data_IF_764827312838
#
_entry.id   IF_764827312838
#
_cell.length_a   1.000
_cell.length_b   1.000
_cell.length_c   1.000
_cell.angle_alpha   90.00
_cell.angle_beta   90.00
_cell.angle_gamma   90.00
#
_symmetry.space_group_name_H-M   'P 1'
#
loop_
_entity.id
_entity.type
_entity.pdbx_description
1 polymer ?
#
# COMPACT_ATOMS: atom_id res chain seq x y z
N UNK A 1 7.81 -23.92 -6.14
CA UNK A 1 7.24 -22.76 -7.65
C UNK A 1 7.96 -22.88 -8.13
N UNK A 2 7.83 -22.52 -9.50
CA UNK A 2 8.62 -21.55 -9.96
C UNK A 2 8.98 -20.12 -10.08
N UNK A 3 10.50 -19.53 -9.91
CA UNK A 3 10.56 -18.20 -9.65
C UNK A 3 9.51 -17.63 -10.39
N UNK A 4 9.52 -16.81 -9.96
CA UNK A 4 8.52 -15.60 -10.77
C UNK A 4 9.25 -14.73 -10.99
N UNK A 5 9.50 -14.76 -12.29
CA UNK A 5 10.16 -13.80 -13.56
C UNK A 5 9.29 -12.61 -13.45
N UNK A 6 9.92 -11.41 -12.52
CA UNK A 6 8.95 -10.20 -12.68
C UNK A 6 9.58 -9.17 -12.54
N UNK A 7 9.27 -7.65 -12.66
CA UNK A 7 9.46 -6.51 -11.89
C UNK A 7 8.66 -5.89 -11.42
N UNK A 8 9.14 -5.23 -10.33
CA UNK A 8 8.07 -4.66 -9.24
C UNK A 8 8.55 -3.32 -8.91
N UNK A 9 7.44 -2.39 -8.75
CA UNK A 9 7.43 -1.27 -8.18
C UNK A 9 7.32 -1.04 -6.58
N UNK A 10 7.55 -0.81 -5.99
CA UNK A 10 7.30 -1.02 -4.37
C UNK A 10 7.22 0.83 -3.78
N UNK A 11 6.21 1.34 -3.82
CA UNK A 11 6.37 2.92 -3.14
C UNK A 11 5.45 2.99 -1.93
N UNK A 12 6.70 3.36 -1.10
CA UNK A 12 6.73 3.61 0.25
C UNK A 12 7.14 2.30 1.05
N UNK A 13 8.64 2.00 0.62
CA UNK A 13 9.89 0.95 0.72
C UNK A 13 10.88 0.97 1.47
N UNK A 14 10.56 2.48 2.29
CA UNK A 14 11.90 2.14 3.39
C UNK A 14 11.43 1.65 4.77
N UNK A 15 10.21 1.62 5.25
CA UNK A 15 9.78 1.07 6.16
C UNK A 15 8.87 0.08 6.17
N UNK A 16 8.62 -0.52 7.63
CA UNK A 16 7.40 -1.15 8.16
C UNK A 16 7.04 -1.55 6.86
N UNK A 17 5.85 -2.25 6.33
CA UNK A 17 4.91 -3.38 5.16
C UNK A 17 5.49 -2.87 4.07
N UNK A 18 5.79 -1.96 3.25
CA UNK A 18 6.73 -1.55 2.17
C UNK A 18 7.86 -2.25 2.05
N UNK A 19 8.72 -2.14 3.57
CA UNK A 19 9.90 -2.47 3.58
C UNK A 19 10.19 -4.37 3.09
N UNK A 20 9.08 -4.51 4.52
CA UNK A 20 8.66 -6.31 4.82
C UNK A 20 8.15 -6.93 3.15
N UNK A 21 7.40 -6.42 2.50
CA UNK A 21 7.15 -6.62 1.21
C UNK A 21 8.69 -6.75 0.16
N UNK A 22 9.34 -5.48 0.32
CA UNK A 22 10.40 -5.50 -0.36
C UNK A 22 11.32 -7.12 -0.41
N UNK A 23 11.88 -6.80 0.58
CA UNK A 23 12.50 -7.81 1.28
C UNK A 23 12.33 -9.56 0.60
N UNK A 24 10.90 -10.01 0.94
CA UNK A 24 10.43 -10.89 0.73
C UNK A 24 10.35 -11.44 -1.43
N UNK A 25 10.08 -10.02 -1.70
CA UNK A 25 10.29 -10.36 -2.89
C UNK A 25 11.78 -10.41 -4.04
N UNK A 26 12.61 -9.70 -3.06
CA UNK A 26 14.02 -10.38 -3.29
C UNK A 26 14.57 -11.39 -2.97
N UNK A 27 13.82 -12.42 -1.90
CA UNK A 27 13.97 -13.63 -1.91
C UNK A 27 12.92 -14.52 -2.68
N UNK A 28 11.99 -13.79 -3.26
CA UNK A 28 11.48 -14.54 -4.60
C UNK A 28 12.45 -14.56 -5.63
N UNK A 29 13.31 -14.03 -5.56
CA UNK A 29 14.22 -13.77 -7.08
C UNK A 29 13.74 -12.24 -7.89
N UNK A 30 12.71 -11.42 -7.51
CA UNK A 30 12.25 -10.66 -8.00
C UNK A 30 13.10 -9.21 -8.05
N UNK A 31 13.51 -8.17 -9.23
CA UNK A 31 13.78 -7.28 -9.04
C UNK A 31 13.07 -5.98 -8.98
N UNK A 32 13.29 -5.36 -8.62
CA UNK A 32 12.12 -3.98 -8.14
C UNK A 32 13.00 -2.62 -7.92
N UNK A 33 12.04 -1.63 -8.20
CA UNK A 33 12.57 -0.18 -8.07
C UNK A 33 11.56 0.12 -6.39
N UNK A 34 12.55 0.53 -5.76
CA UNK A 34 12.37 0.58 -3.98
C UNK A 34 11.94 2.45 -3.73
N UNK A 35 10.63 2.96 -3.65
CA UNK A 35 10.54 4.35 -3.76
C UNK A 35 10.47 4.92 -2.14
N UNK A 36 10.99 5.65 -1.71
CA UNK A 36 10.27 6.13 -0.40
C UNK A 36 11.48 7.79 -0.82
N UNK A 37 10.98 8.52 0.08
CA UNK A 37 11.22 10.38 0.34
C UNK A 37 12.71 10.30 0.92
N UNK A 38 12.80 9.89 2.35
CA UNK A 38 14.18 9.91 2.80
C UNK A 38 14.90 8.89 1.92
N UNK A 39 16.12 9.68 0.52
CA UNK A 39 17.16 9.07 -0.40
C UNK A 39 18.13 8.12 0.81
N UNK A 40 18.58 8.54 1.95
CA UNK A 40 19.39 8.18 2.90
C UNK A 40 19.08 6.62 2.97
N UNK A 41 17.98 6.64 3.74
CA UNK A 41 17.19 5.61 4.26
C UNK A 41 16.92 4.28 3.55
N UNK A 42 16.48 4.91 2.51
CA UNK A 42 15.94 3.76 1.08
C UNK A 42 17.41 3.58 0.23
N UNK A 43 18.25 3.74 0.46
CA UNK A 43 19.48 3.36 -0.11
C UNK A 43 20.11 2.33 0.60
N UNK A 44 20.70 2.60 2.10
CA UNK A 44 21.01 1.68 3.11
C UNK A 44 19.64 0.62 2.97
N UNK A 45 18.56 0.73 3.23
CA UNK A 45 17.65 -0.54 3.04
C UNK A 45 17.83 -1.33 1.68
N UNK A 46 18.10 -0.69 0.71
CA UNK A 46 18.11 -1.39 -0.45
C UNK A 46 19.30 -2.47 -0.88
N UNK A 47 20.74 -1.59 0.07
CA UNK A 47 21.85 -2.18 -0.20
C UNK A 47 21.70 -3.34 0.84
N UNK A 48 21.23 -3.41 2.26
CA UNK A 48 20.44 -4.72 3.19
C UNK A 48 19.88 -5.78 2.75
N UNK A 49 18.73 -5.14 1.70
CA UNK A 49 18.43 -6.04 0.46
C UNK A 49 19.09 -6.85 -0.37
N UNK A 50 19.46 -6.10 -0.54
CA UNK A 50 20.92 -7.17 -2.01
C UNK A 50 21.66 -7.47 -1.19
N UNK A 51 22.19 -7.27 -0.05
CA UNK A 51 23.32 -8.52 0.45
C UNK A 51 22.54 -9.26 0.78
N UNK A 52 21.45 -9.40 1.58
CA UNK A 52 20.70 -10.62 2.35
C UNK A 52 20.69 -11.68 0.74
N UNK A 53 20.28 -11.60 -0.13
CA UNK A 53 20.08 -12.31 -1.33
C UNK A 53 21.07 -12.45 -2.48
N UNK A 54 22.41 -11.63 -2.14
CA UNK A 54 23.82 -11.64 -2.57
C UNK A 54 23.41 -11.24 -4.25
N UNK A 55 22.27 -10.57 -4.25
CA UNK A 55 22.14 -9.89 -5.98
C UNK A 55 21.50 -8.96 -6.06
N UNK A 56 21.79 -7.98 -6.76
CA UNK A 56 21.46 -6.47 -7.01
C UNK A 56 19.98 -6.63 -7.70
N UNK A 57 19.34 -6.71 -6.70
CA UNK A 57 17.37 -6.82 -6.89
C UNK A 57 16.49 -6.09 -6.98
N UNK A 58 16.93 -5.34 -5.26
CA UNK A 58 16.79 -4.17 -5.30
C UNK A 58 17.05 -2.17 -5.42
N UNK A 59 16.26 -1.72 -6.12
CA UNK A 59 17.05 -0.32 -6.84
C UNK A 59 16.49 1.14 -6.12
N UNK A 60 16.75 1.50 -5.14
CA UNK A 60 16.21 2.60 -4.36
C UNK A 60 16.10 4.05 -5.97
N UNK A 61 14.97 4.47 -5.48
CA UNK A 61 14.34 5.99 -6.13
C UNK A 61 13.83 6.70 -5.56
N UNK A 62 14.26 7.70 -4.95
CA UNK A 62 13.91 8.89 -4.05
C UNK A 62 12.33 9.36 -4.88
N UNK A 63 11.21 9.57 -4.03
CA UNK A 63 10.25 10.26 -4.80
C UNK A 63 9.21 10.18 -3.28
N UNK A 64 8.56 11.45 -3.35
CA UNK A 64 7.68 11.94 -2.73
C UNK A 64 6.07 11.04 -3.02
N UNK A 65 5.22 10.54 -2.38
CA UNK A 65 4.09 10.25 -3.49
C UNK A 65 2.95 10.95 -2.66
N UNK A 66 3.10 12.08 -2.46
CA UNK A 66 2.58 13.34 -2.81
C UNK A 66 2.92 13.90 -3.67
N UNK A 67 3.72 13.85 -4.14
CA UNK A 67 3.99 14.50 -6.15
C UNK A 67 3.70 13.38 -6.72
N UNK A 68 2.50 13.85 -7.13
CA UNK A 68 1.41 12.77 -7.98
C UNK A 68 1.64 13.42 -9.71
N UNK A 69 2.68 14.46 -9.94
CA UNK A 69 3.03 15.01 -11.04
C UNK A 69 4.25 13.62 -12.23
N UNK A 70 5.00 13.73 -10.73
CA UNK A 70 6.46 12.48 -11.03
C UNK A 70 6.02 11.38 -10.95
N UNK A 71 4.37 10.55 -10.84
CA UNK A 71 4.80 9.72 -10.40
C UNK A 71 4.91 8.91 -12.07
N UNK A 72 3.98 9.43 -13.30
CA UNK A 72 4.34 9.10 -14.40
C UNK A 72 5.57 8.92 -14.86
N UNK A 73 5.87 10.08 -15.28
CA UNK A 73 7.47 9.99 -15.22
C UNK A 73 8.58 9.29 -14.71
N UNK A 74 8.49 9.14 -13.68
CA UNK A 74 9.03 8.49 -12.55
C UNK A 74 8.93 6.70 -13.25
N UNK A 75 8.04 6.24 -13.33
CA UNK A 75 7.34 4.90 -13.71
C UNK A 75 8.09 4.77 -15.18
N UNK A 76 7.70 5.74 -16.18
CA UNK A 76 8.54 5.74 -17.83
C UNK A 76 9.91 5.38 -16.90
N UNK A 77 10.74 5.94 -15.98
CA UNK A 77 12.21 6.17 -15.96
C UNK A 77 12.31 4.63 -15.48
N UNK A 78 11.71 4.15 -14.41
CA UNK A 78 12.26 2.49 -13.94
C UNK A 78 11.74 1.84 -15.28
N UNK A 79 10.84 1.76 -15.58
CA UNK A 79 11.19 0.93 -17.22
C UNK A 79 11.94 1.14 -17.89
N UNK A 80 12.46 1.79 -18.23
CA UNK A 80 13.69 2.06 -19.10
C UNK A 80 15.03 1.54 -17.98
N UNK A 81 15.16 1.90 -17.03
CA UNK A 81 16.34 1.29 -16.15
C UNK A 81 16.24 -0.11 -16.41
N UNK A 82 15.34 -0.54 -15.53
CA UNK A 82 14.69 -1.79 -15.15
C UNK A 82 14.45 -3.04 -16.42
N UNK A 83 13.57 -2.59 -17.01
CA UNK A 83 12.81 -2.78 -18.20
C UNK A 83 11.29 -2.99 -17.81
N UNK A 84 10.14 -3.80 -18.24
CA UNK A 84 9.24 -4.12 -18.10
C UNK A 84 8.46 -4.55 -16.68
N UNK A 85 7.90 -3.24 -16.21
CA UNK A 85 6.77 -3.66 -14.88
C UNK A 85 6.05 -4.71 -14.67
N UNK A 86 6.07 -5.57 -13.84
CA UNK A 86 5.21 -6.77 -14.18
C UNK A 86 3.72 -6.17 -12.70
N UNK A 87 4.56 -5.53 -11.61
CA UNK A 87 3.89 -5.61 -10.58
C UNK A 87 3.66 -4.22 -9.90
N UNK A 88 2.82 -3.71 -9.47
CA UNK A 88 2.74 -2.43 -8.37
C UNK A 88 2.77 -2.03 -7.16
N UNK A 89 3.21 -2.07 -5.78
CA UNK A 89 3.22 -2.00 -4.93
C UNK A 89 2.28 -0.89 -4.34
N UNK A 90 1.38 -0.56 -3.96
CA UNK A 90 1.49 1.49 -3.37
C UNK A 90 1.07 0.75 -1.83
N UNK A 91 1.90 1.61 -1.44
CA UNK A 91 2.29 0.94 0.32
C UNK A 91 2.70 2.48 1.16
N UNK A 92 2.40 3.32 0.16
CA UNK A 92 2.80 5.02 0.70
C UNK A 92 1.72 5.70 1.53
N UNK A 93 2.18 5.71 2.85
CA UNK A 93 0.87 6.51 3.81
C UNK A 93 1.28 6.89 4.65
N UNK A 94 0.49 8.02 5.16
CA UNK A 94 0.85 8.84 6.48
C UNK A 94 -0.60 8.61 7.06
N UNK A 95 -0.42 9.26 8.35
CA UNK A 95 -1.22 9.14 9.59
C UNK A 95 -0.86 10.37 11.06
N UNK A 96 -1.08 11.40 10.65
CA UNK A 96 -0.13 12.34 11.53
C UNK A 96 -0.97 11.63 12.57
N UNK A 97 -0.90 12.71 13.55
CA UNK A 97 -1.42 12.64 15.19
C UNK A 97 -2.35 13.76 15.29
N UNK A 98 -3.59 13.30 15.31
CA UNK A 98 -4.50 14.26 15.41
C UNK A 98 -5.31 14.22 16.87
N UNK A 99 -5.90 15.43 17.46
CA UNK A 99 -6.40 15.48 18.66
C UNK A 99 -7.41 15.66 18.70
N UNK A 100 -8.22 15.37 20.07
CA UNK A 100 -9.83 14.62 20.06
C UNK A 100 -10.75 15.84 19.38
N UNK A 101 -10.53 17.22 19.62
CA UNK A 101 -11.09 18.40 19.73
C UNK A 101 -10.24 19.26 18.18
N UNK A 102 -9.36 18.38 17.39
CA UNK A 102 -8.43 19.28 16.36
C UNK A 102 -8.91 19.08 14.88
N UNK A 103 -9.11 20.26 14.23
CA UNK A 103 -9.58 20.48 13.07
C UNK A 103 -8.77 21.06 12.20
N UNK A 104 -7.65 20.52 11.55
CA UNK A 104 -6.55 20.86 10.63
C UNK A 104 -6.68 20.22 9.77
N UNK A 105 -6.86 21.46 8.45
CA UNK A 105 -7.35 21.13 7.05
C UNK A 105 -5.89 20.59 6.22
N UNK A 106 -4.44 21.49 7.07
CA UNK A 106 -3.06 20.89 6.58
C UNK A 106 -2.88 19.28 6.96
N UNK A 107 -3.06 19.06 7.77
CA UNK A 107 -3.49 17.41 8.20
C UNK A 107 -3.91 16.46 7.62
N UNK A 108 -5.51 16.77 7.01
CA UNK A 108 -6.83 16.14 6.17
C UNK A 108 -6.06 16.65 4.70
N UNK A 109 -5.55 17.29 4.52
CA UNK A 109 -5.08 17.23 3.22
C UNK A 109 -3.69 16.62 2.62
N UNK A 110 -2.83 16.44 3.55
CA UNK A 110 -1.41 16.01 3.27
C UNK A 110 -2.36 13.89 3.46
N UNK A 111 -3.20 13.55 4.22
CA UNK A 111 -3.81 12.27 4.21
C UNK A 111 -4.14 12.23 2.67
N UNK A 112 -5.11 12.65 2.21
CA UNK A 112 -5.72 13.04 1.14
C UNK A 112 -4.30 13.30 -0.17
N UNK A 113 -3.65 13.62 0.35
CA UNK A 113 -2.67 14.10 -1.24
C UNK A 113 -1.45 12.53 -1.37
N UNK A 114 -1.34 12.00 0.26
CA UNK A 114 -0.51 10.82 -0.46
C UNK A 114 -0.73 9.54 -0.23
N UNK A 115 -2.15 9.38 0.55
CA UNK A 115 -2.92 7.98 0.41
C UNK A 115 -3.84 7.89 -0.04
N UNK A 116 -4.50 8.82 -1.12
CA UNK A 116 -5.58 8.96 -2.13
C UNK A 116 -4.53 8.66 -3.23
N UNK A 117 -4.48 10.47 -3.46
CA UNK A 117 -4.16 10.99 -5.07
C UNK A 117 -3.09 10.52 -5.42
N UNK A 118 -2.01 10.05 -4.55
CA UNK A 118 -0.67 9.53 -4.62
C UNK A 118 -1.16 7.90 -5.32
N UNK A 119 -1.74 7.63 -4.46
CA UNK A 119 -2.07 6.02 -4.79
C UNK A 119 -2.96 6.21 -6.25
N UNK A 120 -3.73 7.23 -6.74
CA UNK A 120 -4.59 6.88 -7.78
C UNK A 120 -3.50 7.52 -9.15
N UNK A 121 -2.58 8.48 -8.55
CA UNK A 121 -1.55 8.82 -9.74
C UNK A 121 -0.77 6.83 -10.48
N UNK A 122 0.18 6.98 -9.25
CA UNK A 122 0.92 6.04 -9.69
C UNK A 122 0.08 4.30 -9.76
N UNK A 123 -1.00 4.47 -9.70
CA UNK A 123 -1.78 3.35 -9.96
C UNK A 123 -2.41 3.69 -12.18
N UNK A 124 -2.54 5.04 -11.93
CA UNK A 124 -2.77 5.01 -14.01
C UNK A 124 -1.55 5.00 -14.46
N UNK A 125 -0.49 5.07 -13.82
CA UNK A 125 0.87 5.23 -14.31
C UNK A 125 1.06 3.85 -15.00
N UNK A 126 0.95 2.82 -13.91
CA UNK A 126 0.79 1.56 -13.70
C UNK A 126 -0.20 0.89 -15.20
N UNK A 127 -1.72 0.76 -15.00
CA UNK A 127 -3.06 0.45 -15.52
C UNK A 127 -2.94 0.41 -16.60
N UNK A 128 -2.38 1.97 -17.06
CA UNK A 128 -2.54 1.90 -18.51
C UNK A 128 -1.67 1.11 -19.69
N UNK A 129 -0.51 0.60 -18.82
CA UNK A 129 0.60 -0.17 -19.67
C UNK A 129 -0.02 -1.84 -19.29
N UNK A 130 -0.55 -1.96 -18.09
CA UNK A 130 -0.86 -3.44 -17.98
C UNK A 130 -2.42 -3.63 -19.02
N UNK A 131 -3.39 -2.64 -18.39
CA UNK A 131 -4.36 -3.04 -20.02
C UNK A 131 -3.89 -2.98 -20.91
N UNK A 132 -3.04 -2.63 -22.04
CA UNK A 132 -2.28 -2.51 -23.19
C UNK A 132 -1.47 -4.00 -22.83
N UNK A 133 -0.81 -4.42 -22.31
CA UNK A 133 -0.12 -5.83 -22.31
C UNK A 133 -0.93 -7.08 -21.76
N UNK A 134 -1.86 -6.72 -21.58
CA UNK A 134 -3.44 -7.33 -20.80
C UNK A 134 -2.98 -8.58 -19.98
N UNK A 135 -1.41 -7.67 -18.78
CA UNK A 135 -0.99 -8.52 -17.75
C UNK A 135 -0.41 -7.60 -17.05
N UNK A 136 -0.71 -8.11 -15.55
CA UNK A 136 0.18 -6.66 -14.64
C UNK A 136 -0.64 -7.29 -13.43
N UNK A 137 -0.21 -6.95 -12.39
CA UNK A 137 -1.01 -6.95 -10.82
C UNK A 137 -0.55 -5.60 -10.08
N UNK A 138 -1.94 -5.19 -9.63
CA UNK A 138 -1.95 -3.73 -8.86
C UNK A 138 -2.46 -4.48 -7.11
N UNK A 139 -1.45 -4.14 -6.82
CA UNK A 139 -1.31 -4.26 -5.02
C UNK A 139 -1.60 -2.91 -4.05
N UNK A 140 -2.80 -2.39 -3.72
CA UNK A 140 -2.96 -1.18 -3.04
C UNK A 140 -3.45 -1.94 -1.40
N UNK A 141 -2.32 -0.92 -0.29
CA UNK A 141 -2.28 -1.05 0.75
C UNK A 141 -3.68 -0.37 1.36
N UNK A 142 -4.41 -0.44 1.66
CA UNK A 142 -5.78 0.62 2.29
C UNK A 142 -5.46 0.32 4.11
N UNK A 143 -6.73 0.10 4.42
CA UNK A 143 -6.77 -0.08 5.84
C UNK A 143 -8.15 -0.96 6.31
N UNK A 144 -8.47 -0.98 7.42
CA UNK A 144 -9.71 -1.47 8.08
C UNK A 144 -10.23 -0.21 8.34
N UNK A 145 -9.37 1.02 8.73
CA UNK A 145 -9.83 2.46 8.85
C UNK A 145 -10.88 2.75 7.90
N UNK A 146 -11.04 2.00 6.35
CA UNK A 146 -11.89 2.52 5.50
C UNK A 146 -13.05 2.56 5.40
N UNK A 147 -13.33 0.82 6.42
CA UNK A 147 -14.77 0.42 6.41
C UNK A 147 -15.86 1.70 7.33
N UNK A 148 -15.33 2.25 8.01
CA UNK A 148 -16.22 3.50 8.66
C UNK A 148 -15.67 4.46 8.81
N UNK A 149 -15.81 5.96 8.87
CA UNK A 149 -15.51 6.76 9.67
C UNK A 149 -15.57 7.20 11.15
N UNK A 150 -14.32 7.39 11.93
CA UNK A 150 -14.34 7.18 13.31
C UNK A 150 -13.54 8.35 14.14
N UNK A 151 -14.52 8.71 15.29
CA UNK A 151 -14.23 10.63 15.90
C UNK A 151 -12.33 10.84 15.65
N UNK A 152 -11.71 9.57 16.34
CA UNK A 152 -10.11 10.06 16.22
C UNK A 152 -9.11 10.33 15.16
N UNK A 153 -9.49 9.78 13.84
CA UNK A 153 -8.97 10.14 11.97
C UNK A 153 -9.94 10.31 11.60
N UNK A 154 -10.54 11.29 10.92
CA UNK A 154 -11.64 11.48 10.62
C UNK A 154 -10.83 11.37 8.79
N UNK A 155 -9.66 12.47 8.80
CA UNK A 155 -9.24 12.34 7.12
C UNK A 155 -8.36 11.19 6.55
N UNK A 156 -7.72 10.17 7.78
CA UNK A 156 -7.38 9.14 7.72
C UNK A 156 -8.23 8.30 7.21
N UNK A 157 -9.44 7.94 7.40
CA UNK A 157 -10.52 7.19 7.38
C UNK A 157 -11.21 7.54 6.03
N UNK A 158 -11.39 8.66 5.39
CA UNK A 158 -11.19 9.11 4.43
C UNK A 158 -10.57 9.10 3.29
N UNK A 159 -9.59 9.09 3.44
CA UNK A 159 -7.92 9.34 2.76
C UNK A 159 -8.05 7.01 2.03
N UNK A 160 -7.93 6.56 3.21
CA UNK A 160 -8.28 5.13 3.09
C UNK A 160 -9.50 4.98 2.38
N UNK A 161 -10.55 5.24 2.56
CA UNK A 161 -12.34 4.95 1.76
C UNK A 161 -11.96 5.07 -0.03
N UNK A 162 -11.69 6.69 0.18
CA UNK A 162 -11.25 7.17 -1.09
C UNK A 162 -10.42 5.89 -2.39
N UNK A 163 -9.05 5.49 -1.79
CA UNK A 163 -8.12 5.06 -2.23
C UNK A 163 -8.51 3.48 -2.59
N UNK A 164 -9.55 2.77 -1.88
CA UNK A 164 -9.69 1.56 -1.63
C UNK A 164 -11.74 1.53 -2.85
N UNK A 165 -12.29 2.53 -3.02
CA UNK A 165 -13.19 3.02 -3.85
C UNK A 165 -12.75 3.10 -5.00
N UNK A 166 -11.81 3.49 -5.34
CA UNK A 166 -10.64 3.94 -6.33
C UNK A 166 -10.26 2.61 -6.93
N UNK A 167 -9.64 2.26 -5.99
CA UNK A 167 -8.86 0.46 -6.56
C UNK A 167 -10.09 -0.50 -7.35
N UNK A 168 -11.44 -0.56 -6.61
CA UNK A 168 -12.66 -0.95 -7.00
C UNK A 168 -12.81 -0.84 -8.57
N UNK A 169 -13.06 0.76 -8.29
CA UNK A 169 -13.35 1.19 -9.77
C UNK A 169 -12.38 0.92 -11.42
N UNK A 170 -10.91 0.51 -10.82
CA UNK A 170 -10.00 0.25 -11.57
C UNK A 170 -9.89 -1.40 -11.86
N UNK A 171 -10.30 -2.36 -10.72
CA UNK A 171 -10.54 -3.35 -10.94
C UNK A 171 -11.42 -4.05 -11.91
N UNK A 172 -12.58 -3.13 -11.91
CA UNK A 172 -14.24 -3.56 -12.77
C UNK A 172 -14.03 -2.61 -14.47
N UNK A 173 -12.68 -1.60 -14.12
CA UNK A 173 -12.51 -1.44 -15.47
C UNK A 173 -11.57 -2.21 -16.32
N UNK A 174 -10.66 -3.31 -15.60
CA UNK A 174 -9.91 -4.02 -16.03
C UNK A 174 -9.98 -5.51 -16.03
N UNK A 175 -11.10 -5.88 -15.91
CA UNK A 175 -11.77 -7.01 -15.45
C UNK A 175 -11.59 -8.33 -16.32
N UNK A 176 -11.75 -7.78 -17.85
CA UNK A 176 -11.51 -8.64 -18.75
C UNK A 176 -9.89 -8.38 -19.65
N UNK A 177 -9.70 -7.62 -19.14
CA UNK A 177 -8.28 -7.33 -19.50
C UNK A 177 -6.66 -8.48 -18.96
N UNK A 178 -6.60 -9.52 -18.40
CA UNK A 178 -5.82 -10.07 -17.15
C UNK A 178 -5.48 -9.28 -16.45
N UNK A 179 -5.51 -8.08 -15.96
CA UNK A 179 -5.26 -7.03 -14.90
C UNK A 179 -5.79 -7.61 -13.67
N UNK A 180 -4.99 -7.96 -12.69
CA UNK A 180 -5.26 -8.16 -11.20
C UNK A 180 -5.14 -7.07 -10.50
N UNK A 181 -6.07 -6.47 -9.92
CA UNK A 181 -6.12 -5.66 -8.83
C UNK A 181 -6.34 -5.96 -7.26
N UNK A 182 -5.73 -6.12 -6.58
CA UNK A 182 -5.72 -6.56 -4.99
C UNK A 182 -5.93 -5.33 -3.90
N UNK A 183 -7.30 -5.02 -3.23
CA UNK A 183 -6.51 -4.17 -2.49
C UNK A 183 -6.76 -4.84 -1.04
N UNK A 184 -5.74 -4.67 -0.38
CA UNK A 184 -5.25 -5.03 1.27
C UNK A 184 -5.40 -4.10 2.24
N UNK A 185 -7.00 -4.75 3.08
CA UNK A 185 -7.26 -3.84 4.44
C UNK A 185 -6.41 -4.55 5.66
N UNK A 186 -5.73 -4.00 5.72
CA UNK A 186 -4.56 -4.40 7.52
C UNK A 186 -5.31 -3.81 8.20
N UNK A 187 -5.28 -4.85 9.10
CA UNK A 187 -5.64 -4.05 10.65
C UNK A 187 -4.60 -4.08 11.86
N UNK A 188 -4.60 -3.91 12.42
CA UNK A 188 -2.67 -3.55 13.89
C UNK A 188 -2.20 -4.23 13.21
N UNK A 189 -1.03 -3.36 12.54
CA UNK A 189 0.63 -4.07 12.03
C UNK A 189 1.46 -3.25 12.81
N UNK A 190 2.61 -3.84 13.54
CA UNK A 190 3.55 -2.94 14.26
C UNK A 190 4.25 -2.57 13.32
N UNK A 191 4.63 -1.30 13.03
CA UNK A 191 5.44 -0.07 12.08
C UNK A 191 5.78 1.27 13.24
N UNK A 192 6.36 2.28 12.06
CA UNK A 192 6.94 2.65 12.73
C UNK A 192 6.06 3.89 12.63
N UNK A 193 4.95 3.71 11.93
CA UNK A 193 3.66 4.76 11.88
C UNK A 193 2.81 4.87 12.66
N UNK A 194 2.40 3.34 13.63
CA UNK A 194 1.91 2.80 14.51
C UNK A 194 2.22 2.72 15.62
N UNK A 195 3.33 3.14 16.02
CA UNK A 195 4.37 2.86 17.04
C UNK A 195 3.66 3.95 18.44
N UNK A 196 3.53 4.88 18.29
CA UNK A 196 2.69 5.57 19.34
C UNK A 196 1.76 5.06 19.71
N UNK A 197 0.81 4.47 19.03
CA UNK A 197 -0.67 3.45 19.69
C UNK A 197 -0.43 2.77 20.40
N UNK A 198 0.47 1.79 20.86
CA UNK A 198 0.57 0.69 21.96
C UNK A 198 -0.47 -0.09 21.13
N UNK A 199 -0.67 -0.87 19.97
CA UNK A 199 -1.68 -1.77 19.81
C UNK A 199 -2.09 -2.88 19.97
N UNK A 200 -2.18 -3.39 21.04
CA UNK A 200 -2.72 -4.70 21.11
C UNK A 200 -3.42 -5.75 20.34
N UNK A 201 -2.47 -6.82 20.22
CA UNK A 201 -2.59 -7.89 19.21
C UNK A 201 -2.32 -7.26 17.57
N UNK A 202 -1.54 -6.46 17.75
CA UNK A 202 -0.64 -6.08 16.03
C UNK A 202 0.14 -7.14 15.86
N UNK A 203 0.49 -7.48 14.78
CA UNK A 203 1.58 -8.13 13.51
C UNK A 203 2.45 -7.68 13.28
N UNK A 204 3.47 -8.24 13.39
CA UNK A 204 4.45 -7.43 12.53
C UNK A 204 4.56 -7.23 11.46
N UNK A 205 5.21 -5.98 10.97
CA UNK A 205 5.47 -6.38 9.71
C UNK A 205 5.59 -7.09 8.72
N UNK A 206 6.48 -8.55 8.66
CA UNK A 206 6.99 -9.18 7.90
C UNK A 206 5.49 -10.57 7.66
N UNK A 207 5.12 -10.88 9.37
CA UNK A 207 3.82 -11.16 8.66
C UNK A 207 2.68 -11.07 8.26
N UNK A 208 2.63 -9.46 8.01
CA UNK A 208 1.65 -8.51 7.25
C UNK A 208 1.94 -9.05 5.62
N UNK A 209 3.01 -8.77 5.25
CA UNK A 209 3.96 -8.99 3.81
C UNK A 209 3.68 -10.11 3.70
N UNK A 210 4.11 -11.01 4.55
CA UNK A 210 3.61 -12.53 3.90
C UNK A 210 2.36 -12.76 3.48
N UNK A 211 1.42 -12.38 4.29
CA UNK A 211 0.00 -12.77 4.22
C UNK A 211 -0.78 -11.56 2.91
N UNK A 212 -0.10 -10.82 2.74
CA UNK A 212 -0.32 -9.52 1.78
C UNK A 212 -0.04 -10.45 0.34
N UNK A 213 1.18 -10.82 0.04
CA UNK A 213 1.62 -11.81 -0.96
C UNK A 213 1.12 -13.28 -0.90
N UNK A 214 0.51 -13.96 -0.13
CA UNK A 214 0.04 -14.69 -0.56
C UNK A 214 -1.66 -14.39 -0.67
N UNK A 215 -2.18 -13.24 -0.79
CA UNK A 215 -3.58 -13.07 -0.95
C UNK A 215 -3.51 -12.16 -2.65
N UNK A 216 -2.10 -11.35 -3.06
CA UNK A 216 -1.90 -11.16 -4.07
C UNK A 216 -1.73 -13.01 -5.29
N UNK A 217 -0.91 -13.56 -4.93
CA UNK A 217 -0.94 -15.29 -5.51
C UNK A 217 -2.06 -15.82 -5.44
N UNK A 218 -3.24 -15.69 -4.46
CA UNK A 218 -4.53 -16.58 -4.56
C UNK A 218 -5.64 -15.33 -5.45
N UNK A 219 -5.08 -14.57 -5.98
CA UNK A 219 -5.96 -13.55 -6.54
C UNK A 219 -6.81 -12.74 -6.26
N UNK A 220 -6.96 -12.58 -4.43
CA UNK A 220 -7.68 -11.87 -3.82
C UNK A 220 -8.28 -10.68 -4.76
N UNK A 221 -9.10 -10.20 -4.72
CA UNK A 221 -9.82 -8.99 -4.82
C UNK A 221 -9.66 -8.03 -3.55
N UNK A 222 -9.81 -8.32 -2.50
CA UNK A 222 -10.02 -7.91 -0.95
C UNK A 222 -9.57 -8.92 -0.02
N UNK A 223 -8.94 -8.11 0.86
CA UNK A 223 -7.65 -9.24 1.87
C UNK A 223 -7.78 -8.84 2.84
N UNK A 224 -8.70 -8.50 3.70
CA UNK A 224 -8.04 -8.32 5.71
C UNK A 224 -6.86 -8.74 6.04
N UNK A 225 -6.50 -8.34 6.85
CA UNK A 225 -4.90 -8.68 6.94
C UNK A 225 -4.40 -8.51 8.18
N UNK A 226 -4.58 -9.37 9.62
CA UNK A 226 -5.05 -10.92 9.03
C UNK A 226 -6.41 -10.85 8.74
N UNK A 227 -6.84 -11.87 8.56
CA UNK A 227 -8.53 -12.18 7.88
C UNK A 227 -8.93 -12.08 9.25
N UNK A 228 -8.65 -12.34 10.73
CA UNK A 228 -10.03 -12.23 11.74
C UNK A 228 -10.75 -10.63 11.73
N UNK A 229 -10.07 -9.78 10.79
CA UNK A 229 -10.37 -8.23 10.93
C UNK A 229 -11.69 -8.60 10.17
N UNK A 230 -11.99 -9.41 8.65
CA UNK A 230 -13.10 -9.24 8.12
C UNK A 230 -14.35 -9.51 9.05
N UNK A 231 -14.94 -10.27 9.73
CA UNK A 231 -15.69 -10.68 10.71
C UNK A 231 -16.04 -9.12 11.27
N UNK A 232 -14.85 -8.81 12.19
CA UNK A 232 -14.88 -7.53 13.34
C UNK A 232 -15.49 -6.50 12.79
N UNK A 233 -15.16 -5.95 11.27
CA UNK A 233 -15.17 -4.59 10.29
C UNK A 233 -16.31 -5.24 9.76
N UNK A 234 -17.52 -6.33 9.49
CA UNK A 234 -18.55 -6.62 9.08
C UNK A 234 -19.61 -5.98 10.22
N UNK A 235 -19.28 -5.89 11.44
CA UNK A 235 -20.27 -6.02 12.54
C UNK A 235 -19.99 -4.22 12.49
N UNK A 236 -18.94 -3.77 12.70
CA UNK A 236 -18.60 -2.50 13.18
C UNK A 236 -19.64 -1.58 12.00
N UNK A 237 -19.04 -2.02 10.62
CA UNK A 237 -19.77 -1.29 9.68
C UNK A 237 -20.94 -1.20 9.67
N UNK A 238 -21.90 -2.31 10.29
CA UNK A 238 -23.36 -2.82 10.07
C UNK A 238 -24.03 -1.95 11.57
N UNK A 239 -23.40 -1.30 12.64
CA UNK A 239 -23.75 -0.62 13.78
C UNK A 239 -24.27 0.55 13.35
N UNK A 240 -25.96 0.52 13.67
CA UNK A 240 -26.71 2.00 13.52
C UNK A 240 -25.49 3.19 14.20
N UNK A 241 -25.48 4.19 13.31
CA UNK A 241 -24.84 5.45 13.66
C UNK A 241 -25.66 6.05 14.98
N UNK A 242 -26.73 6.00 15.33
CA UNK A 242 -27.10 6.59 16.43
C UNK A 242 -26.56 5.78 17.78
N UNK A 243 -25.91 4.51 17.67
CA UNK A 243 -25.01 3.71 18.81
C UNK A 243 -23.35 3.90 18.36
N UNK A 244 -23.08 4.22 17.19
CA UNK A 244 -21.51 4.48 16.81
C UNK A 244 -21.20 5.58 17.36
N UNK A 245 -22.35 6.41 17.32
CA UNK A 245 -21.64 8.15 17.50
C UNK A 245 -21.52 8.06 19.42
N UNK A 246 -21.68 7.10 20.37
CA UNK A 246 -21.61 7.41 21.34
C UNK A 246 -20.42 6.47 21.76
N UNK A 247 -19.63 5.74 20.83
CA UNK A 247 -18.71 4.49 21.14
C UNK A 247 -17.38 5.43 21.05
N UNK A 248 -16.57 5.13 22.04
CA UNK A 248 -15.19 6.31 21.61
C UNK A 248 -14.42 4.45 21.22
N UNK A 249 -14.02 4.50 19.55
CA UNK A 249 -13.73 3.64 18.78
C UNK A 249 -12.83 4.47 17.81
#
# INVERSE_FOLDING_TARGET
MPARTGKCVVVGSSSGIGLAIARRLALEGRCMAMLARRADVLEVQAGLVNEAVGKPLAHPYEHDAGDTAAAEPLFARIERELGEVDELYYVAGVMPEVGAEEYDLAKDAEQIQVNALGCIAWVNAAVRRFHERRKGCIVGISSVAQDRGRTGRPGYNASKASMDTFLEGIRNRVWTRGVQVTTIRPGFVDTPMTAALRLRGAISADRAAELILRARDARKTIAYVPWRWRPIMFVIRNIPSVVFRRMTV
#
